data_IF_011402019625
#
_entry.id   IF_011402019625
#
_cell.length_a   1.000
_cell.length_b   1.000
_cell.length_c   1.000
_cell.angle_alpha   90.00
_cell.angle_beta   90.00
_cell.angle_gamma   90.00
#
_symmetry.space_group_name_H-M   'P 1'
#
loop_
_entity.id
_entity.type
_entity.pdbx_description
1 polymer ?
#
# COMPACT_ATOMS: atom_id res chain seq x y z
N UNK A 1 -7.13 27.45 16.86
CA UNK A 1 -6.41 28.34 17.95
C UNK A 1 -6.47 27.83 19.08
N UNK A 2 -5.41 27.56 20.12
CA UNK A 2 -5.82 27.44 21.26
C UNK A 2 -4.02 28.38 21.82
N UNK A 3 -4.17 29.55 22.17
CA UNK A 3 -3.13 29.66 22.41
C UNK A 3 -2.54 29.41 23.90
N UNK A 4 -2.10 29.34 24.68
CA UNK A 4 -1.88 29.06 25.39
C UNK A 4 -0.65 30.21 26.16
N UNK A 5 -0.98 31.06 26.91
CA UNK A 5 0.37 32.50 27.14
C UNK A 5 1.15 31.34 28.03
N UNK A 6 2.79 32.11 27.72
CA UNK A 6 3.95 33.01 28.36
C UNK A 6 3.88 32.29 30.29
N UNK A 7 4.94 32.13 30.26
CA UNK A 7 5.94 32.77 31.67
C UNK A 7 6.86 32.71 31.64
N UNK A 8 8.05 33.34 31.07
CA UNK A 8 9.32 33.97 31.18
C UNK A 8 9.40 34.62 32.48
N UNK A 9 10.42 33.78 33.30
CA UNK A 9 11.34 34.56 34.20
C UNK A 9 12.67 34.18 33.70
N UNK A 10 14.03 35.02 34.10
CA UNK A 10 15.32 34.89 33.86
C UNK A 10 16.17 33.68 34.33
N UNK A 11 16.50 32.75 34.46
CA UNK A 11 16.91 31.91 35.26
C UNK A 11 18.87 32.39 34.48
N UNK A 12 19.29 32.67 36.45
CA UNK A 12 20.77 33.01 36.95
C UNK A 12 21.58 32.16 36.04
N UNK A 13 22.64 33.01 35.36
CA UNK A 13 23.62 31.79 34.71
C UNK A 13 24.14 31.53 35.85
N UNK A 14 24.45 29.91 35.67
CA UNK A 14 25.06 29.23 36.58
C UNK A 14 25.16 27.88 36.70
N UNK A 15 26.22 27.15 35.54
CA UNK A 15 26.19 25.67 35.66
C UNK A 15 25.18 25.19 34.56
N UNK A 16 23.70 25.66 34.24
CA UNK A 16 22.80 25.68 33.48
C UNK A 16 22.98 25.65 31.97
N UNK A 17 23.47 26.52 30.92
CA UNK A 17 23.80 26.97 29.80
C UNK A 17 23.62 26.06 29.23
N UNK A 18 23.89 24.88 29.04
CA UNK A 18 23.55 23.10 28.19
C UNK A 18 22.57 23.17 28.20
N UNK A 19 21.50 22.97 29.66
CA UNK A 19 20.49 22.63 29.50
C UNK A 19 19.45 23.27 29.44
N UNK A 20 19.97 24.65 29.21
CA UNK A 20 18.73 25.88 29.01
C UNK A 20 18.92 26.37 27.28
N UNK A 21 20.33 25.62 26.97
CA UNK A 21 19.94 25.85 25.32
C UNK A 21 19.58 24.62 24.69
N UNK A 22 19.27 23.30 25.18
CA UNK A 22 18.75 22.35 24.92
C UNK A 22 17.34 22.19 25.25
N UNK A 23 17.06 23.07 25.96
CA UNK A 23 15.32 22.82 26.25
C UNK A 23 14.52 23.14 25.25
N UNK A 24 13.45 22.09 25.37
CA UNK A 24 12.72 21.23 26.26
C UNK A 24 13.39 20.03 26.57
N UNK A 25 14.17 19.62 26.17
CA UNK A 25 15.23 18.57 26.12
C UNK A 25 16.06 18.27 27.64
N UNK A 26 15.83 17.14 28.20
CA UNK A 26 15.82 16.82 29.81
C UNK A 26 17.52 16.86 29.79
N UNK A 27 18.66 16.12 28.87
CA UNK A 27 19.56 15.55 28.28
C UNK A 27 19.93 15.60 27.01
N UNK A 28 21.51 15.58 26.91
CA UNK A 28 21.97 15.80 25.99
C UNK A 28 21.58 14.50 24.49
N UNK A 29 21.20 13.47 25.17
CA UNK A 29 20.91 11.84 24.30
C UNK A 29 19.55 12.05 23.89
N UNK A 30 18.97 13.00 24.53
CA UNK A 30 17.45 13.04 24.56
C UNK A 30 17.26 14.15 23.23
N UNK A 31 18.02 15.19 23.30
CA UNK A 31 18.14 16.64 22.25
C UNK A 31 19.36 15.96 21.09
N UNK A 32 20.07 14.81 20.87
CA UNK A 32 20.62 14.57 19.72
C UNK A 32 20.06 13.61 18.62
N UNK A 33 18.97 12.82 19.51
CA UNK A 33 18.48 12.00 19.10
C UNK A 33 16.71 12.67 18.31
N UNK A 34 16.18 13.62 19.59
CA UNK A 34 15.20 14.69 18.71
C UNK A 34 15.72 15.67 17.69
N UNK A 35 17.33 16.20 18.08
CA UNK A 35 17.50 16.71 16.91
C UNK A 35 18.03 15.79 15.29
N UNK A 36 17.82 14.47 15.52
CA UNK A 36 18.18 14.04 14.21
C UNK A 36 17.12 13.60 13.60
N UNK A 37 15.67 13.63 14.29
CA UNK A 37 14.50 13.12 14.11
C UNK A 37 13.90 14.18 13.27
N UNK A 38 14.07 15.64 13.60
CA UNK A 38 13.14 16.66 13.36
C UNK A 38 14.14 17.12 12.12
N UNK A 39 15.64 17.11 12.34
CA UNK A 39 16.78 17.81 11.11
C UNK A 39 17.08 17.18 9.80
N UNK A 40 15.69 16.22 9.48
CA UNK A 40 16.20 15.87 8.19
C UNK A 40 14.47 15.57 7.86
N UNK A 41 13.93 16.63 7.57
CA UNK A 41 12.43 16.64 6.34
C UNK A 41 11.50 15.72 6.79
N UNK A 42 10.58 15.74 6.68
CA UNK A 42 8.97 14.76 6.60
C UNK A 42 9.12 13.60 6.54
N UNK A 43 10.37 12.98 6.32
CA UNK A 43 10.42 11.44 6.06
C UNK A 43 10.37 10.50 7.32
N UNK A 44 10.23 11.20 8.74
CA UNK A 44 10.47 9.94 9.52
C UNK A 44 9.42 10.11 10.62
N UNK A 45 8.46 9.16 10.44
CA UNK A 45 7.11 8.63 11.48
C UNK A 45 7.27 8.81 12.90
N UNK A 46 6.57 9.14 13.59
CA UNK A 46 6.67 9.12 15.31
C UNK A 46 6.67 7.86 15.86
N UNK A 47 5.76 7.06 15.18
CA UNK A 47 5.41 5.67 15.15
C UNK A 47 7.49 4.75 14.70
N UNK A 48 7.87 5.20 13.84
CA UNK A 48 9.29 4.65 13.90
C UNK A 48 10.32 5.34 14.69
N UNK A 49 10.12 6.55 15.35
CA UNK A 49 10.84 7.15 16.07
C UNK A 49 10.91 6.56 17.69
N UNK A 50 9.78 5.68 18.09
CA UNK A 50 9.05 5.30 19.14
C UNK A 50 9.91 3.50 18.98
N UNK A 51 9.61 3.39 17.84
CA UNK A 51 10.34 2.18 17.41
C UNK A 51 12.12 2.01 17.55
N UNK A 52 12.81 3.48 17.05
CA UNK A 52 14.39 3.23 16.96
C UNK A 52 14.60 3.23 18.72
N UNK A 53 14.12 3.91 19.46
CA UNK A 53 14.19 3.72 20.74
C UNK A 53 13.70 2.79 21.32
N UNK A 54 12.89 2.36 21.74
CA UNK A 54 12.27 0.97 22.45
C UNK A 54 13.00 -0.65 21.47
N UNK A 55 12.82 -1.07 20.66
CA UNK A 55 13.61 -2.01 19.54
C UNK A 55 14.59 -1.75 19.36
N UNK A 56 15.57 -0.68 19.02
CA UNK A 56 16.63 -0.77 18.48
C UNK A 56 17.28 -0.10 19.75
N UNK A 57 17.86 0.80 20.06
CA UNK A 57 18.72 1.43 21.30
C UNK A 57 18.43 1.10 22.48
N UNK A 58 17.65 0.04 22.88
CA UNK A 58 17.19 -0.32 24.37
C UNK A 58 17.55 -1.88 24.35
N UNK A 59 17.45 -2.16 23.02
CA UNK A 59 18.12 -4.36 23.08
C UNK A 59 18.86 -4.28 23.72
N UNK A 60 18.53 -5.53 24.12
CA UNK A 60 19.55 -6.29 25.47
C UNK A 60 20.80 -6.67 24.33
N UNK A 61 20.83 -6.82 23.01
CA UNK A 61 22.27 -7.20 22.37
C UNK A 61 22.81 -6.15 21.11
N UNK A 62 22.13 -4.73 21.19
CA UNK A 62 22.35 -3.76 20.69
C UNK A 62 23.49 -3.20 21.25
N UNK A 63 24.98 -3.25 20.53
CA UNK A 63 25.84 -2.86 21.09
C UNK A 63 26.43 -1.47 20.12
N UNK A 64 26.42 -0.19 20.92
CA UNK A 64 27.32 1.02 19.92
C UNK A 64 28.65 0.85 19.27
N UNK A 65 29.04 0.24 19.49
CA UNK A 65 30.45 0.00 19.46
C UNK A 65 30.12 -0.72 18.29
N UNK A 66 29.72 -1.94 17.74
CA UNK A 66 29.28 -2.82 16.50
C UNK A 66 28.96 -1.89 15.73
N UNK A 67 28.50 -0.59 15.44
CA UNK A 67 27.72 0.07 14.22
C UNK A 67 28.78 0.82 13.57
N UNK A 68 29.78 1.41 14.84
CA UNK A 68 30.64 2.47 14.45
C UNK A 68 31.69 2.32 12.77
N UNK A 69 31.74 0.98 12.94
CA UNK A 69 33.31 1.06 11.40
C UNK A 69 32.36 -0.12 10.67
N UNK A 70 30.55 0.13 10.67
CA UNK A 70 30.35 -1.13 9.59
C UNK A 70 29.68 -0.28 8.09
N UNK A 71 30.39 -0.44 7.16
CA UNK A 71 30.41 -0.19 6.04
C UNK A 71 29.06 -0.20 5.46
N UNK A 72 27.94 0.53 5.67
CA UNK A 72 26.66 0.78 5.52
C UNK A 72 26.31 0.94 4.00
N UNK A 73 26.91 1.35 3.31
CA UNK A 73 26.63 1.69 1.86
C UNK A 73 26.96 0.12 1.11
N UNK A 74 27.91 -0.77 1.53
CA UNK A 74 28.17 -1.91 1.04
C UNK A 74 26.92 -2.66 1.17
N UNK A 75 26.39 -2.74 2.86
CA UNK A 75 25.35 -3.29 3.48
C UNK A 75 24.04 -2.82 2.52
N UNK A 76 23.89 -1.68 2.01
CA UNK A 76 22.67 -1.45 0.97
C UNK A 76 22.99 -1.80 0.14
N UNK A 77 23.93 -1.43 -0.74
CA UNK A 77 24.52 -1.84 -1.84
C UNK A 77 24.03 -3.43 -2.32
N UNK A 78 24.48 -4.68 -1.11
CA UNK A 78 23.84 -6.03 -1.20
C UNK A 78 22.29 -6.02 -0.76
N UNK A 79 21.49 -5.21 -0.10
CA UNK A 79 20.47 -5.28 0.27
C UNK A 79 19.45 -4.87 -1.01
N UNK A 80 20.07 -3.77 -1.81
CA UNK A 80 19.69 -3.28 -3.14
C UNK A 80 19.66 -4.62 -4.60
N UNK A 81 20.86 -5.54 -3.92
CA UNK A 81 21.46 -6.16 -5.15
C UNK A 81 20.41 -7.61 -4.80
N UNK A 82 20.11 -7.58 -3.90
CA UNK A 82 19.36 -9.10 -3.45
C UNK A 82 17.77 -8.35 -3.79
N UNK A 83 17.12 -7.45 -4.18
CA UNK A 83 16.01 -6.62 -4.71
C UNK A 83 15.88 -5.55 -5.58
N UNK A 84 17.28 -5.62 -7.04
CA UNK A 84 17.63 -4.90 -7.60
C UNK A 84 16.64 -4.49 -8.85
N UNK A 85 15.66 -5.29 -9.01
CA UNK A 85 14.18 -5.26 -9.54
C UNK A 85 13.12 -4.93 -9.23
N UNK A 86 13.01 -5.86 -7.99
CA UNK A 86 11.83 -6.29 -7.69
C UNK A 86 11.16 -4.58 -7.10
N UNK A 87 9.88 -4.71 -7.43
CA UNK A 87 8.93 -3.26 -6.93
C UNK A 87 9.04 -3.20 -5.37
N UNK A 88 8.95 -1.82 -4.93
CA UNK A 88 9.19 -2.02 -3.39
C UNK A 88 8.11 -2.69 -2.85
N UNK A 89 7.91 -3.32 -1.46
CA UNK A 89 7.19 -4.23 -0.78
C UNK A 89 7.59 -5.42 -0.73
N UNK A 90 7.06 -6.52 0.19
CA UNK A 90 6.85 -7.62 0.38
C UNK A 90 5.60 -8.57 -0.90
N UNK A 91 6.64 -9.54 -1.18
CA UNK A 91 5.76 -10.65 -2.45
C UNK A 91 5.49 -10.20 -3.63
N UNK A 92 6.45 -9.37 -4.18
CA UNK A 92 6.18 -9.56 -5.92
C UNK A 92 6.90 -10.63 -6.24
N UNK A 93 6.37 -11.33 -7.11
CA UNK A 93 7.09 -12.04 -7.72
C UNK A 93 7.16 -11.73 -9.33
N UNK A 94 7.97 -12.14 -9.87
CA UNK A 94 8.79 -11.63 -11.56
C UNK A 94 8.23 -13.50 -12.39
N UNK A 95 7.21 -12.93 -13.28
CA UNK A 95 7.16 -14.42 -14.62
C UNK A 95 7.47 -13.64 -15.70
N UNK A 96 7.59 -14.80 -16.95
CA UNK A 96 7.38 -14.20 -18.00
C UNK A 96 5.95 -15.05 -18.51
N UNK A 97 5.59 -13.76 -19.35
CA UNK A 97 4.14 -14.44 -20.00
C UNK A 97 3.90 -14.47 -21.19
N UNK A 98 3.41 -15.19 -21.89
CA UNK A 98 3.14 -15.67 -23.33
C UNK A 98 2.24 -14.67 -23.65
N UNK A 99 2.06 -14.03 -24.85
CA UNK A 99 0.77 -12.95 -25.35
C UNK A 99 1.00 -13.72 -26.83
N UNK A 100 -0.30 -14.20 -27.47
CA UNK A 100 -0.47 -14.71 -28.67
C UNK A 100 -0.60 -13.24 -29.40
N UNK A 101 0.14 -13.58 -30.14
CA UNK A 101 -0.01 -12.37 -31.58
C UNK A 101 -0.49 -12.75 -32.74
N UNK A 102 -1.33 -11.81 -32.93
CA UNK A 102 -2.11 -12.59 -34.58
C UNK A 102 -1.11 -11.81 -35.58
N UNK A 103 -0.65 -12.74 -36.15
CA UNK A 103 -0.18 -12.56 -37.64
C UNK A 103 -0.64 -11.57 -38.73
N UNK A 104 -2.12 -11.75 -38.90
CA UNK A 104 -2.61 -10.75 -40.09
C UNK A 104 -2.57 -11.99 -41.27
N UNK A 105 -2.45 -13.06 -40.95
CA UNK A 105 -2.23 -14.33 -42.39
C UNK A 105 -3.59 -14.74 -42.20
N UNK A 106 -4.26 -13.97 -43.47
CA UNK A 106 -5.85 -14.54 -43.47
C UNK A 106 -5.82 -15.86 -44.03
N UNK A 107 -7.01 -16.43 -43.31
CA UNK A 107 -7.33 -18.16 -43.72
C UNK A 107 -7.37 -17.72 -45.12
N UNK A 108 -7.36 -18.99 -45.91
CA UNK A 108 -7.39 -19.22 -47.21
C UNK A 108 -9.07 -19.48 -47.42
N UNK A 109 -9.91 -19.20 -48.58
CA UNK A 109 -11.13 -19.45 -48.53
C UNK A 109 -11.15 -21.17 -48.91
N UNK A 110 -11.52 -21.63 -48.28
CA UNK A 110 -11.65 -23.31 -48.45
C UNK A 110 -10.85 -24.20 -47.14
N UNK A 111 -9.94 -23.74 -46.14
CA UNK A 111 -9.21 -24.43 -45.39
C UNK A 111 -10.49 -25.04 -44.22
N UNK A 112 -10.37 -26.36 -44.00
CA UNK A 112 -11.51 -26.56 -42.99
C UNK A 112 -11.53 -26.42 -41.63
N UNK A 113 -12.41 -25.41 -40.80
CA UNK A 113 -11.48 -25.53 -39.48
C UNK A 113 -11.21 -26.61 -38.29
N UNK A 114 -9.88 -26.93 -39.23
CA UNK A 114 -8.83 -27.52 -38.12
C UNK A 114 -8.12 -26.73 -37.45
N UNK A 115 -8.23 -27.75 -35.79
CA UNK A 115 -7.82 -26.93 -34.93
C UNK A 115 -6.20 -26.15 -34.66
N UNK A 116 -6.28 -25.49 -35.80
CA UNK A 116 -4.55 -24.75 -35.97
C UNK A 116 -4.32 -23.52 -35.54
N UNK A 117 -4.14 -23.61 -34.14
CA UNK A 117 -3.65 -21.74 -33.81
C UNK A 117 -2.03 -21.13 -34.76
N UNK A 118 -2.41 -21.70 -36.31
CA UNK A 118 -1.36 -21.49 -36.92
C UNK A 118 -1.44 -19.45 -36.95
N UNK A 119 -2.76 -19.17 -36.83
CA UNK A 119 -3.09 -18.32 -36.99
C UNK A 119 -2.09 -16.74 -35.87
N UNK A 120 -2.05 -17.29 -34.92
CA UNK A 120 -1.39 -16.36 -33.77
C UNK A 120 -0.10 -16.70 -33.13
N UNK A 121 1.46 -16.23 -33.18
CA UNK A 121 2.65 -16.54 -33.20
C UNK A 121 2.69 -16.16 -31.61
N UNK A 122 2.42 -17.05 -30.47
CA UNK A 122 2.84 -17.07 -29.31
C UNK A 122 4.67 -16.09 -28.83
N UNK A 123 4.30 -14.78 -28.27
CA UNK A 123 5.35 -14.17 -28.13
C UNK A 123 5.68 -14.16 -26.26
N UNK A 124 6.66 -14.67 -26.15
CA UNK A 124 7.27 -14.79 -25.02
C UNK A 124 7.85 -13.02 -24.32
N UNK A 125 7.22 -12.24 -23.31
CA UNK A 125 7.10 -11.21 -22.59
C UNK A 125 8.08 -11.60 -21.34
N UNK A 126 9.12 -11.31 -21.13
CA UNK A 126 9.55 -11.43 -19.20
C UNK A 126 9.56 -10.40 -19.14
N UNK A 127 9.57 -10.72 -17.28
CA UNK A 127 9.86 -9.45 -16.66
C UNK A 127 8.56 -8.59 -16.03
N UNK A 128 7.63 -9.96 -16.19
CA UNK A 128 6.21 -9.05 -15.74
C UNK A 128 6.13 -9.34 -14.23
N UNK A 129 6.02 -8.52 -12.77
CA UNK A 129 6.56 -8.51 -11.52
C UNK A 129 4.88 -8.31 -11.41
N UNK A 130 4.11 -8.88 -10.51
CA UNK A 130 2.97 -9.27 -10.38
C UNK A 130 2.58 -9.97 -8.58
N UNK A 131 1.51 -9.21 -7.65
CA UNK A 131 1.49 -10.05 -6.68
C UNK A 131 0.45 -11.35 -6.80
N UNK A 132 0.16 -12.34 -6.12
CA UNK A 132 -0.78 -13.27 -5.47
C UNK A 132 -2.26 -12.45 -5.02
N UNK A 133 -2.82 -12.22 -5.68
CA UNK A 133 -4.01 -11.88 -5.22
C UNK A 133 -5.10 -11.95 -4.10
N UNK A 134 -5.05 -13.36 -3.73
CA UNK A 134 -5.35 -14.31 -2.44
C UNK A 134 -4.32 -13.12 -1.23
N UNK A 135 -2.77 -13.48 -1.90
CA UNK A 135 -1.90 -12.93 -0.62
C UNK A 135 -1.61 -11.33 -0.56
N UNK A 136 -2.25 -10.83 -1.43
CA UNK A 136 -2.60 -9.43 -1.65
C UNK A 136 -3.90 -9.34 -0.13
N UNK A 137 -5.18 -9.88 -0.49
CA UNK A 137 -6.34 -9.97 0.18
C UNK A 137 -5.89 -10.36 1.60
N UNK A 138 -4.97 -11.41 1.63
CA UNK A 138 -4.80 -11.96 3.17
C UNK A 138 -3.90 -10.90 3.90
N UNK A 139 -2.40 -10.37 3.44
CA UNK A 139 -2.17 -8.88 3.55
C UNK A 139 -2.53 -7.50 4.39
N UNK A 140 -3.73 -7.21 2.98
CA UNK A 140 -4.59 -5.99 3.49
C UNK A 140 -5.80 -6.36 4.82
N UNK A 141 -6.38 -7.52 4.73
CA UNK A 141 -7.35 -7.83 5.85
C UNK A 141 -6.92 -8.14 7.12
N UNK A 142 -6.02 -8.59 7.14
CA UNK A 142 -4.94 -8.82 8.62
C UNK A 142 -4.18 -7.39 8.77
N UNK A 143 -3.19 -7.00 8.04
CA UNK A 143 -2.46 -6.20 8.67
C UNK A 143 -2.40 -4.93 8.79
N UNK A 144 -3.04 -4.48 7.47
CA UNK A 144 -3.76 -2.91 7.12
C UNK A 144 -4.42 -2.22 7.95
N UNK A 145 -3.98 -1.05 8.49
CA UNK A 145 -4.85 -0.39 9.33
C UNK A 145 -5.82 0.49 8.36
N UNK A 146 -6.00 0.31 6.97
CA UNK A 146 -6.81 0.55 5.82
C UNK A 146 -8.19 -0.04 5.75
N UNK A 147 -7.83 -1.50 6.29
CA UNK A 147 -9.11 -2.43 6.63
C UNK A 147 -10.03 -2.12 7.79
N UNK A 148 -9.62 -1.40 8.49
CA UNK A 148 -9.96 -0.80 9.91
C UNK A 148 -11.47 -0.13 9.72
N UNK A 149 -11.56 0.73 8.36
CA UNK A 149 -12.56 1.28 7.64
C UNK A 149 -13.47 0.84 6.59
N UNK A 150 -12.92 -0.44 6.46
CA UNK A 150 -13.71 -1.21 5.30
C UNK A 150 -15.06 -1.40 5.48
N UNK A 151 -15.97 -1.09 4.68
CA UNK A 151 -17.37 -1.58 4.57
C UNK A 151 -17.74 -3.09 4.22
N UNK A 152 -17.93 -4.12 4.85
CA UNK A 152 -17.77 -5.18 4.66
C UNK A 152 -19.79 -5.81 4.66
N UNK A 153 -20.40 -5.03 5.35
CA UNK A 153 -21.80 -4.93 4.60
C UNK A 153 -22.72 -4.00 3.95
N UNK A 154 -23.10 -4.67 2.96
CA UNK A 154 -23.54 -3.74 2.04
C UNK A 154 -24.58 -3.09 2.16
N UNK A 155 -25.60 -2.30 1.78
CA UNK A 155 -26.76 -1.48 1.95
C UNK A 155 -27.15 -0.21 1.04
N UNK A 156 -28.38 -0.20 0.88
CA UNK A 156 -29.23 0.56 -0.27
C UNK A 156 -29.04 2.40 0.49
N UNK A 157 -28.58 3.02 -0.76
CA UNK A 157 -28.48 4.14 -0.05
C UNK A 157 -29.84 5.03 -1.03
N UNK A 158 -30.50 5.95 -0.46
CA UNK A 158 -31.71 6.96 -1.15
C UNK A 158 -31.35 7.99 -0.95
N UNK A 159 -31.16 8.99 -2.21
CA UNK A 159 -31.50 10.81 -1.90
C UNK A 159 -33.28 10.83 -1.89
N UNK A 160 -33.68 12.06 -1.02
CA UNK A 160 -35.00 12.36 -0.77
C UNK A 160 -34.92 13.93 -1.98
N UNK A 161 -35.23 13.69 -3.08
CA UNK A 161 -35.22 15.05 -3.66
C UNK A 161 -36.51 16.55 -2.85
N UNK A 162 -36.17 17.66 -3.12
CA UNK A 162 -36.84 18.47 -2.90
C UNK A 162 -38.91 18.58 -3.02
N UNK A 163 -38.79 17.47 -4.10
CA UNK A 163 -40.24 16.96 -4.62
C UNK A 163 -40.90 15.74 -3.67
N UNK A 164 -40.06 15.37 -2.64
CA UNK A 164 -40.33 14.67 -1.95
C UNK A 164 -39.75 12.74 -2.29
N UNK A 165 -39.58 12.38 -3.95
CA UNK A 165 -39.15 11.24 -4.69
C UNK A 165 -37.76 10.77 -3.37
N UNK A 166 -38.00 9.50 -3.76
CA UNK A 166 -36.72 8.40 -3.29
C UNK A 166 -36.23 8.44 -4.25
N UNK A 167 -34.75 8.40 -4.54
CA UNK A 167 -33.88 8.04 -5.65
C UNK A 167 -32.86 7.44 -5.22
N UNK A 168 -32.53 6.22 -5.81
CA UNK A 168 -31.47 5.09 -5.43
C UNK A 168 -30.48 5.45 -5.87
N UNK A 169 -29.36 5.69 -4.91
CA UNK A 169 -28.09 6.46 -5.44
C UNK A 169 -26.95 5.50 -4.97
N UNK A 170 -26.29 5.04 -5.89
CA UNK A 170 -25.04 4.24 -6.20
C UNK A 170 -23.91 4.47 -6.57
N UNK A 171 -22.96 4.97 -5.13
CA UNK A 171 -22.04 6.21 -5.73
C UNK A 171 -20.50 5.44 -5.04
N UNK A 172 -20.85 4.45 -4.37
CA UNK A 172 -19.98 3.20 -3.96
C UNK A 172 -20.54 1.94 -4.02
N UNK A 173 -19.03 1.26 -3.99
CA UNK A 173 -19.52 -0.29 -4.93
C UNK A 173 -19.96 -0.87 -3.90
N UNK A 174 -19.99 -0.95 -2.43
CA UNK A 174 -20.90 -1.56 -1.11
C UNK A 174 -21.93 -1.20 -1.36
N UNK A 175 -22.51 -0.03 -1.80
CA UNK A 175 -24.12 0.37 -2.17
C UNK A 175 -24.23 0.44 -3.11
N UNK A 176 -23.71 -0.90 -4.54
CA UNK A 176 -24.29 -0.84 -5.48
C UNK A 176 -24.80 -2.23 -5.97
N UNK A 177 -25.84 -2.38 -6.37
CA UNK A 177 -27.04 -3.92 -6.92
C UNK A 177 -26.33 -5.01 -7.14
N UNK A 178 -25.07 -5.08 -7.60
CA UNK A 178 -23.70 -6.07 -7.97
C UNK A 178 -23.08 -6.54 -6.08
N UNK A 179 -23.17 -5.09 -5.58
CA UNK A 179 -22.64 -5.90 -4.21
C UNK A 179 -23.56 -6.41 -3.44
N UNK A 180 -24.87 -5.84 -3.18
CA UNK A 180 -25.47 -6.58 -2.60
C UNK A 180 -26.04 -8.16 -3.43
N UNK A 181 -25.95 -8.18 -4.42
CA UNK A 181 -26.49 -9.60 -5.18
C UNK A 181 -25.05 -10.70 -4.91
N UNK A 182 -23.89 -9.90 -4.73
CA UNK A 182 -22.75 -10.57 -4.46
C UNK A 182 -22.67 -11.34 -3.01
N UNK A 183 -23.32 -10.23 -1.71
CA UNK A 183 -23.39 -10.75 -0.54
C UNK A 183 -24.28 -11.53 -0.56
N UNK A 184 -25.53 -11.75 -1.24
CA UNK A 184 -26.55 -12.98 -0.94
C UNK A 184 -25.89 -14.22 -1.12
N UNK A 185 -25.28 -14.46 -2.45
CA UNK A 185 -24.55 -15.33 -3.35
C UNK A 185 -23.30 -15.73 -2.08
N UNK A 186 -22.88 -14.79 -1.25
CA UNK A 186 -22.02 -15.41 -0.34
C UNK A 186 -22.55 -16.16 1.05
N UNK A 187 -23.51 -15.33 0.85
CA UNK A 187 -24.13 -15.45 2.08
C UNK A 187 -24.70 -17.09 2.45
N UNK A 188 -25.39 -17.32 1.10
CA UNK A 188 -26.05 -19.00 0.53
C UNK A 188 -24.96 -19.69 0.65
N UNK A 189 -23.49 -19.29 0.39
CA UNK A 189 -22.70 -20.68 0.43
C UNK A 189 -22.49 -22.38 1.50
N UNK A 190 -22.44 -22.94 0.88
CA UNK A 190 -22.75 -23.72 1.84
C UNK A 190 -21.28 -23.54 2.90
N UNK A 191 -21.42 -23.56 4.76
CA UNK A 191 -21.02 -24.09 5.69
C UNK A 191 -20.23 -24.69 5.66
N UNK A 192 -18.54 -24.48 6.33
CA UNK A 192 -17.56 -25.40 6.88
C UNK A 192 -18.48 -25.95 7.77
N UNK A 193 -18.22 -26.86 8.52
CA UNK A 193 -18.64 -27.88 9.83
C UNK A 193 -17.90 -26.76 11.42
N UNK A 194 -18.24 -25.95 11.85
CA UNK A 194 -17.58 -25.32 12.88
C UNK A 194 -17.68 -23.40 12.26
N UNK A 195 -17.60 -23.48 11.22
CA UNK A 195 -17.45 -22.21 10.47
C UNK A 195 -18.41 -21.28 10.97
N UNK A 196 -17.77 -20.06 11.94
CA UNK A 196 -18.97 -19.49 12.88
C UNK A 196 -18.36 -17.96 12.24
N UNK A 197 -17.59 -18.00 11.58
CA UNK A 197 -16.65 -16.57 11.45
C UNK A 197 -17.88 -15.48 10.23
N UNK A 198 -18.12 -14.82 10.34
CA UNK A 198 -18.84 -13.69 9.56
C UNK A 198 -18.36 -13.77 7.79
N UNK A 199 -19.04 -13.81 6.95
CA UNK A 199 -18.67 -13.86 5.43
C UNK A 199 -18.60 -12.17 5.07
N UNK A 200 -17.72 -12.02 4.61
CA UNK A 200 -17.59 -10.44 3.53
C UNK A 200 -16.78 -10.88 2.04
N UNK A 201 -16.88 -9.72 1.48
CA UNK A 201 -16.65 -9.61 0.07
C UNK A 201 -15.37 -8.65 0.42
N UNK A 202 -14.91 -9.03 -0.39
CA UNK A 202 -13.03 -8.46 -0.59
C UNK A 202 -13.32 -8.23 -2.61
N UNK A 203 -13.58 -6.66 -2.25
CA UNK A 203 -14.24 -6.48 -3.51
C UNK A 203 -12.27 -5.54 -4.12
N UNK A 204 -12.35 -6.21 -5.43
CA UNK A 204 -10.85 -5.56 -6.05
C UNK A 204 -11.54 -4.86 -7.00
N UNK A 205 -11.38 -3.23 -7.66
CA UNK A 205 -11.49 -2.52 -8.52
C UNK A 205 -9.80 -2.38 -9.00
N UNK A 206 -10.11 -2.98 -10.26
CA UNK A 206 -8.53 -2.89 -11.35
C UNK A 206 -8.69 -1.83 -12.26
N UNK A 207 -7.85 -1.01 -12.65
CA UNK A 207 -7.60 -0.08 -13.73
C UNK A 207 -6.11 -0.01 -14.60
N UNK A 208 -6.34 0.56 -15.60
CA UNK A 208 -4.96 0.49 -16.24
C UNK A 208 -4.82 1.77 -17.45
N UNK A 209 -3.66 2.43 -16.95
CA UNK A 209 -3.86 4.02 -17.79
C UNK A 209 -2.74 4.05 -18.19
N UNK A 210 -2.01 4.91 -18.84
CA UNK A 210 -1.12 5.14 -19.33
C UNK A 210 0.09 6.22 -18.72
N UNK A 211 1.16 5.41 -17.88
CA UNK A 211 1.85 6.57 -16.96
C UNK A 211 2.96 7.06 -18.05
N UNK A 212 3.64 8.23 -17.68
CA UNK A 212 4.36 8.58 -18.15
C UNK A 212 5.63 8.69 -17.77
N UNK A 213 6.82 8.19 -17.71
CA UNK A 213 7.79 7.33 -16.90
C UNK A 213 9.09 8.66 -17.07
N UNK A 214 8.88 9.50 -18.11
CA UNK A 214 9.67 11.02 -18.24
C UNK A 214 9.35 11.86 -19.06
N UNK A 215 10.19 12.99 -18.09
CA UNK A 215 9.63 14.47 -18.74
C UNK A 215 10.46 14.75 -20.37
N UNK A 216 10.95 14.05 -20.82
CA UNK A 216 11.79 13.64 -22.18
C UNK A 216 12.10 12.30 -22.25
N UNK A 217 11.32 11.65 -23.29
CA UNK A 217 11.65 10.39 -23.87
C UNK A 217 10.23 9.64 -24.53
N UNK A 218 10.72 8.51 -25.26
CA UNK A 218 9.06 7.77 -25.45
C UNK A 218 9.19 6.79 -24.52
N UNK A 219 9.50 6.38 -23.35
CA UNK A 219 9.30 5.49 -22.03
C UNK A 219 7.28 5.51 -21.80
N UNK A 220 7.18 4.58 -21.91
CA UNK A 220 5.55 4.51 -21.46
C UNK A 220 5.59 3.18 -20.48
N UNK A 221 4.71 3.30 -19.55
CA UNK A 221 4.76 1.97 -18.32
C UNK A 221 2.97 2.33 -18.42
N UNK A 222 2.73 0.81 -18.35
CA UNK A 222 0.85 0.21 -18.00
C UNK A 222 0.56 -0.53 -16.81
N UNK A 223 1.08 0.54 -15.81
CA UNK A 223 0.45 -0.34 -14.98
C UNK A 223 -0.58 -0.88 -14.36
N UNK A 224 -1.00 -2.04 -13.86
CA UNK A 224 -2.11 -2.37 -13.56
C UNK A 224 -2.51 -1.81 -11.74
N UNK A 225 -3.18 -1.38 -11.90
CA UNK A 225 -3.78 -0.81 -10.16
C UNK A 225 -4.72 -1.67 -9.62
N UNK A 226 -4.50 -2.14 -8.58
CA UNK A 226 -6.28 -2.59 -7.73
C UNK A 226 -6.03 -1.40 -6.58
N UNK A 227 -7.39 -1.26 -6.57
CA UNK A 227 -7.92 -0.93 -5.07
C UNK A 227 -9.33 -1.48 -4.87
N UNK A 228 -9.06 -1.50 -2.90
CA UNK A 228 -10.21 -2.17 -2.77
C UNK A 228 -11.13 -1.59 -2.85
N UNK A 229 -12.25 -2.06 -3.00
CA UNK A 229 -13.90 -1.30 -2.60
C UNK A 229 -14.24 -1.32 -1.99
N UNK A 230 -14.40 -2.28 -0.85
CA UNK A 230 -14.01 -2.01 0.46
C UNK A 230 -14.33 -0.48 1.09
N UNK A 231 -12.98 0.14 0.77
CA UNK A 231 -13.00 1.81 0.80
C UNK A 231 -13.58 2.75 0.29
N UNK A 232 -14.27 3.48 0.98
CA UNK A 232 -15.01 4.74 0.43
C UNK A 232 -13.98 5.75 0.27
N UNK A 233 -14.16 6.18 -0.97
CA UNK A 233 -13.45 7.38 -1.75
C UNK A 233 -13.12 8.62 -0.89
N UNK A 234 -13.61 8.71 0.24
CA UNK A 234 -13.82 9.82 0.97
C UNK A 234 -12.81 10.06 2.36
N UNK A 235 -12.19 8.56 2.46
CA UNK A 235 -10.84 8.41 3.73
C UNK A 235 -9.65 8.47 2.43
#
# INVERSE_FOLDING_TARGET
>A
MATAAVNSQPLKAGKDGILDAIWPYPNISSWRLGSWFWGQGDTKSLAGFRDLVNNVLLAKDFKLEDIQNVAWDKINDLLAQISPNAPEGEGWVETSVDIEVPTGIKKKAGEQPQNNHQAAKSFSVPGLWHHSIPALISSVFSGDTAAESFHFNPFKQFWKTSQGWLEHVRDELFNSDAWLRAHEEVEALPREEGDTLPRCIAALMFWSDATHLAQFGQAKLWPIYLFFGNQSKWI
#
